data_IF_812078958049
#
_entry.id   IF_812078958049
#
_cell.length_a   1.000
_cell.length_b   1.000
_cell.length_c   1.000
_cell.angle_alpha   90.00
_cell.angle_beta   90.00
_cell.angle_gamma   90.00
#
_symmetry.space_group_name_H-M   'P 1'
#
loop_
_entity.id
_entity.type
_entity.pdbx_description
1 polymer ?
#
# COMPACT_ATOMS: atom_id res chain seq x y z
N UNK A 1 1.42 39.75 26.93
CA UNK A 1 2.08 37.85 26.57
C UNK A 1 1.60 36.97 26.88
N UNK A 2 0.38 36.52 27.22
CA UNK A 2 -0.06 35.07 27.19
C UNK A 2 -0.45 34.98 25.79
N UNK A 3 -1.09 36.16 24.93
CA UNK A 3 -2.06 35.63 23.56
C UNK A 3 -0.68 35.23 22.64
N UNK A 4 0.95 35.68 22.86
CA UNK A 4 1.76 35.04 22.00
C UNK A 4 2.24 33.45 22.48
N UNK A 5 2.33 33.22 23.84
CA UNK A 5 2.59 32.20 24.03
C UNK A 5 1.81 31.32 23.67
N UNK A 6 0.01 31.36 23.92
CA UNK A 6 -0.81 30.18 23.18
C UNK A 6 -0.56 29.93 21.71
N UNK A 7 -0.30 31.05 20.86
CA UNK A 7 0.26 30.95 19.88
C UNK A 7 1.32 29.81 19.03
N UNK A 8 1.94 30.29 20.29
CA UNK A 8 3.42 29.50 19.99
C UNK A 8 3.21 27.88 20.52
N UNK A 9 2.68 27.86 20.93
CA UNK A 9 2.14 26.53 21.72
C UNK A 9 1.20 25.57 21.32
N UNK A 10 0.41 26.55 20.24
CA UNK A 10 -0.23 25.81 19.48
C UNK A 10 0.32 25.48 17.95
N UNK A 11 1.12 25.99 17.78
CA UNK A 11 1.93 25.74 16.41
C UNK A 11 2.49 24.08 16.52
N UNK A 12 3.44 23.97 17.65
CA UNK A 12 3.77 22.87 17.37
C UNK A 12 2.94 21.47 17.70
N UNK A 13 1.91 21.96 18.79
CA UNK A 13 0.14 20.95 18.38
C UNK A 13 -0.11 20.52 17.26
N UNK A 14 -0.13 21.41 16.49
CA UNK A 14 -0.81 21.46 15.34
C UNK A 14 0.13 20.44 14.25
N UNK A 15 1.29 20.28 14.62
CA UNK A 15 2.51 19.84 13.60
C UNK A 15 2.34 18.26 14.34
N UNK A 16 1.99 18.04 15.68
CA UNK A 16 1.80 16.60 16.05
C UNK A 16 0.93 15.93 15.20
N UNK A 17 -0.39 16.31 14.53
CA UNK A 17 -1.43 15.85 13.90
C UNK A 17 -0.82 15.33 12.66
N UNK A 18 0.21 15.95 12.01
CA UNK A 18 0.88 15.44 10.64
C UNK A 18 2.00 14.18 10.93
N UNK A 19 1.58 13.92 11.82
CA UNK A 19 3.07 12.68 11.95
C UNK A 19 2.44 11.20 11.52
N UNK A 20 3.20 10.34 11.19
CA UNK A 20 3.29 9.15 10.48
C UNK A 20 2.34 8.18 11.68
N UNK A 21 1.67 7.10 11.06
CA UNK A 21 0.80 6.45 11.94
C UNK A 21 1.80 5.55 12.37
N UNK A 22 2.43 5.32 13.36
CA UNK A 22 3.21 4.32 14.34
C UNK A 22 2.42 3.13 15.27
N UNK A 23 1.77 2.24 14.22
CA UNK A 23 1.12 1.18 14.29
C UNK A 23 1.68 -0.16 14.31
N UNK A 24 1.73 -0.89 15.49
CA UNK A 24 2.67 -2.20 15.44
C UNK A 24 2.36 -3.26 16.27
N UNK A 25 1.99 -3.29 15.42
CA UNK A 25 1.15 -5.45 15.50
C UNK A 25 2.59 -6.37 16.21
N UNK A 26 1.91 -6.95 17.29
CA UNK A 26 2.67 -8.45 17.55
C UNK A 26 3.02 -9.57 17.30
N UNK A 27 4.49 -9.92 17.18
CA UNK A 27 5.31 -10.83 16.76
C UNK A 27 3.97 -11.84 16.44
N UNK A 28 3.31 -12.56 17.57
CA UNK A 28 2.28 -13.69 17.12
C UNK A 28 1.24 -13.13 16.12
N UNK A 29 0.82 -11.99 16.12
CA UNK A 29 -0.51 -11.57 15.18
C UNK A 29 0.60 -11.66 13.66
N UNK A 30 1.75 -11.53 13.56
CA UNK A 30 2.44 -11.80 12.31
C UNK A 30 2.26 -12.89 11.72
N UNK A 31 2.77 -13.83 13.18
CA UNK A 31 3.30 -15.38 12.38
C UNK A 31 1.99 -15.45 12.04
N UNK A 32 0.87 -15.53 12.92
CA UNK A 32 -0.77 -16.23 12.42
C UNK A 32 -1.12 -15.58 11.27
N UNK A 33 -0.65 -14.48 10.51
CA UNK A 33 -1.41 -13.81 9.71
C UNK A 33 -0.60 -14.53 7.97
N UNK A 34 0.92 -14.81 8.13
CA UNK A 34 2.05 -15.29 7.43
C UNK A 34 1.04 -15.94 6.22
N UNK A 35 1.44 -15.36 5.04
CA UNK A 35 0.53 -15.88 3.96
C UNK A 35 1.71 -15.98 2.75
N UNK A 36 1.78 -17.74 2.68
CA UNK A 36 2.85 -17.75 1.19
C UNK A 36 1.89 -17.83 -0.09
N UNK A 37 1.89 -16.91 -1.20
CA UNK A 37 1.30 -17.20 -2.37
C UNK A 37 1.94 -18.33 -3.07
N UNK A 38 1.11 -19.07 -3.94
CA UNK A 38 1.79 -19.95 -5.08
C UNK A 38 2.24 -20.00 -5.95
N UNK A 39 2.39 -18.15 -6.15
CA UNK A 39 2.48 -17.46 -7.31
C UNK A 39 4.05 -17.11 -7.12
N UNK A 40 5.12 -17.04 -8.60
CA UNK A 40 6.41 -16.87 -8.57
C UNK A 40 6.48 -15.56 -7.66
N UNK A 41 8.25 -15.43 -7.11
CA UNK A 41 8.07 -14.09 -6.15
C UNK A 41 8.84 -12.90 -7.26
N UNK A 42 8.04 -11.96 -6.68
CA UNK A 42 7.67 -10.77 -7.44
C UNK A 42 7.74 -9.41 -6.90
N UNK A 43 8.27 -7.92 -7.16
CA UNK A 43 7.88 -6.86 -6.61
C UNK A 43 6.96 -6.37 -7.88
N UNK A 44 5.86 -5.83 -7.09
CA UNK A 44 4.43 -5.37 -7.91
C UNK A 44 4.78 -3.49 -7.28
N UNK A 45 4.44 -2.21 -8.15
CA UNK A 45 4.20 -1.06 -7.89
C UNK A 45 2.87 -1.00 -8.05
N UNK A 46 1.93 -0.67 -7.14
CA UNK A 46 1.00 -0.19 -6.89
C UNK A 46 0.96 1.45 -6.85
N UNK A 47 0.02 2.06 -7.97
CA UNK A 47 0.09 3.55 -8.31
C UNK A 47 -1.25 3.61 -8.60
N UNK A 48 -1.87 5.34 -7.77
CA UNK A 48 -3.23 5.38 -7.60
C UNK A 48 -3.20 6.37 -8.76
N UNK A 49 -4.27 6.36 -9.44
CA UNK A 49 -3.95 7.54 -10.80
C UNK A 49 -5.36 8.34 -11.32
N UNK A 50 -5.32 9.33 -10.73
CA UNK A 50 -6.94 9.80 -11.04
C UNK A 50 -7.34 10.16 -12.26
N UNK A 51 -8.72 9.72 -12.86
CA UNK A 51 -9.36 9.69 -13.82
C UNK A 51 -9.65 10.66 -14.78
N UNK A 52 -9.79 12.00 -13.93
CA UNK A 52 -9.90 13.45 -15.24
C UNK A 52 -8.74 13.50 -15.40
N UNK A 53 -7.33 14.11 -14.63
CA UNK A 53 -5.99 14.48 -14.81
C UNK A 53 -4.80 14.14 -14.76
N UNK A 54 -4.96 12.69 -14.57
CA UNK A 54 -4.53 11.29 -14.88
C UNK A 54 -2.89 11.64 -13.77
N UNK A 55 -2.82 12.92 -12.55
CA UNK A 55 -2.28 12.77 -11.24
C UNK A 55 -1.88 11.48 -10.82
N UNK A 56 -0.69 11.28 -10.49
CA UNK A 56 -0.43 10.53 -9.43
C UNK A 56 -1.11 10.75 -7.34
N UNK A 57 -1.86 10.10 -6.87
CA UNK A 57 -2.38 10.17 -5.68
C UNK A 57 -1.82 9.10 -5.02
N UNK A 58 -1.21 8.45 -4.77
CA UNK A 58 -0.70 7.24 -4.09
C UNK A 58 0.06 6.43 -4.78
N UNK A 59 1.35 5.81 -3.90
CA UNK A 59 1.98 4.75 -4.22
C UNK A 59 2.66 3.54 -3.45
N UNK A 60 2.51 2.21 -3.12
CA UNK A 60 2.78 1.11 -2.83
C UNK A 60 3.19 0.14 -3.33
N UNK A 61 3.72 -1.13 -2.81
CA UNK A 61 4.39 -2.03 -3.12
C UNK A 61 3.49 -3.24 -2.68
N UNK A 62 3.63 -4.16 -3.48
CA UNK A 62 2.78 -5.67 -3.51
C UNK A 62 4.19 -6.39 -3.69
N UNK A 63 4.52 -7.07 -2.56
CA UNK A 63 5.92 -7.58 -2.48
C UNK A 63 6.14 -9.14 -1.98
N UNK A 64 5.93 -10.25 -3.44
CA UNK A 64 5.75 -11.53 -3.26
C UNK A 64 6.79 -12.47 -2.62
N UNK A 65 7.24 -12.41 -1.79
CA UNK A 65 8.20 -13.47 -1.37
C UNK A 65 8.47 -14.66 -1.05
N UNK A 66 8.99 -14.85 0.66
CA UNK A 66 8.80 -16.04 1.45
C UNK A 66 7.43 -15.66 2.06
N UNK A 67 6.84 -14.78 2.01
CA UNK A 67 5.36 -14.18 2.62
C UNK A 67 4.91 -12.87 1.28
N UNK A 68 3.46 -13.04 1.47
CA UNK A 68 2.94 -11.96 0.91
C UNK A 68 2.99 -10.72 1.75
N UNK A 69 3.52 -9.29 1.43
CA UNK A 69 2.90 -8.60 1.95
C UNK A 69 3.08 -6.93 1.25
N UNK A 70 2.56 -6.45 1.66
CA UNK A 70 2.14 -5.20 0.88
C UNK A 70 2.85 -4.22 1.77
N UNK A 71 3.58 -3.32 1.09
CA UNK A 71 4.51 -1.45 2.04
C UNK A 71 3.39 -0.45 1.19
N UNK A 72 2.74 -0.07 2.29
CA UNK A 72 1.53 1.32 1.96
C UNK A 72 1.78 2.75 2.56
N UNK A 73 3.04 2.82 2.49
CA UNK A 73 3.53 4.14 2.70
C UNK A 73 2.96 5.35 3.15
N UNK A 74 2.44 5.72 4.51
CA UNK A 74 1.41 6.91 4.24
C UNK A 74 0.05 6.73 3.54
N UNK A 75 -0.18 5.42 3.39
CA UNK A 75 -1.52 5.12 3.01
C UNK A 75 -2.54 5.42 4.50
N UNK A 76 -4.07 5.38 4.36
CA UNK A 76 -5.11 5.35 4.79
C UNK A 76 -5.85 4.07 4.74
N UNK A 77 -5.57 3.40 4.15
CA UNK A 77 -6.33 1.65 3.95
C UNK A 77 -5.80 0.79 4.96
N UNK A 78 -7.05 0.36 5.99
CA UNK A 78 -6.63 -0.76 6.89
C UNK A 78 -7.45 -1.74 6.89
N UNK A 79 -7.50 -2.74 7.82
CA UNK A 79 -8.74 -3.91 8.00
C UNK A 79 -8.05 -4.94 9.04
N UNK A 80 -8.85 -5.18 10.02
CA UNK A 80 -9.10 -5.37 11.36
C UNK A 80 -8.83 -6.62 11.09
N UNK A 81 -8.39 -7.69 9.96
CA UNK A 81 -7.62 -8.93 9.96
C UNK A 81 -6.40 -8.82 9.62
N UNK A 82 -5.81 -7.99 9.26
CA UNK A 82 -4.71 -7.63 8.70
C UNK A 82 -3.59 -6.50 9.83
N UNK A 83 -2.71 -7.72 10.32
CA UNK A 83 -1.60 -7.12 11.29
C UNK A 83 -0.70 -5.95 10.44
N UNK A 84 -0.32 -4.99 10.76
CA UNK A 84 0.56 -3.98 10.64
C UNK A 84 1.80 -3.38 11.17
N UNK A 85 3.25 -2.96 10.40
CA UNK A 85 3.61 -2.29 11.34
C UNK A 85 4.77 -1.47 10.66
N UNK A 86 4.56 -0.14 11.22
CA UNK A 86 4.58 0.90 10.37
C UNK A 86 3.41 1.09 9.31
N UNK A 87 3.91 1.22 7.97
CA UNK A 87 3.35 0.98 6.67
C UNK A 87 3.27 -0.45 6.08
N UNK A 88 3.79 -1.78 6.91
CA UNK A 88 3.87 -2.98 6.76
C UNK A 88 2.78 -3.41 6.66
N UNK A 89 1.71 -4.23 5.35
CA UNK A 89 0.46 -4.72 6.21
C UNK A 89 1.21 -6.23 5.99
N UNK A 90 1.03 -7.47 6.94
CA UNK A 90 1.07 -8.89 6.59
C UNK A 90 0.04 -9.90 6.70
N UNK A 91 -0.04 -11.04 5.68
CA UNK A 91 -0.83 -12.07 5.32
C UNK A 91 -1.52 -11.65 4.32
N UNK A 92 -0.89 -10.86 3.36
CA UNK A 92 -2.06 -10.77 1.93
C UNK A 92 -2.63 -11.55 1.43
N UNK A 93 -3.44 -12.27 1.88
CA UNK A 93 -4.17 -12.88 0.66
C UNK A 93 -4.45 -12.55 -0.81
N UNK A 94 -5.41 -13.18 -1.79
CA UNK A 94 -5.72 -12.68 -2.93
C UNK A 94 -6.93 -11.83 -2.66
N UNK A 95 -7.59 -12.27 -1.82
CA UNK A 95 -9.06 -11.65 -1.22
C UNK A 95 -8.28 -10.77 -0.82
N UNK A 96 -7.65 -10.22 0.20
CA UNK A 96 -6.81 -9.09 1.11
C UNK A 96 -6.17 -8.18 -0.18
N UNK A 97 -5.58 -8.62 -0.95
CA UNK A 97 -4.92 -7.98 -2.18
C UNK A 97 -6.13 -7.10 -2.98
N UNK A 98 -7.03 -8.02 -3.14
CA UNK A 98 -8.35 -7.43 -3.90
C UNK A 98 -8.94 -6.19 -3.33
N UNK A 99 -9.52 -6.74 -2.21
CA UNK A 99 -9.90 -5.37 -0.74
C UNK A 99 -8.90 -3.89 -1.38
N UNK A 100 -7.33 -4.05 -1.20
CA UNK A 100 -6.99 -3.09 -1.15
C UNK A 100 -6.67 -2.64 -2.32
N UNK A 101 -7.31 -2.97 -3.65
CA UNK A 101 -7.38 -2.84 -4.74
C UNK A 101 -8.68 -1.54 -4.88
N UNK A 102 -9.53 -2.30 -4.64
CA UNK A 102 -10.79 -1.58 -4.57
C UNK A 102 -10.82 -0.80 -4.11
N UNK A 103 -10.63 -0.44 -2.82
CA UNK A 103 -10.42 0.52 -1.98
C UNK A 103 -9.82 2.01 -2.44
N UNK A 104 -8.65 1.78 -3.84
CA UNK A 104 -7.92 2.37 -4.36
C UNK A 104 -9.00 2.65 -5.63
N UNK A 105 -9.25 1.97 -6.29
CA UNK A 105 -10.17 1.89 -7.15
C UNK A 105 -11.55 2.50 -7.47
N UNK A 106 -11.73 3.45 -7.99
CA UNK A 106 -12.74 4.08 -7.81
C UNK A 106 -13.67 5.67 -8.88
N UNK A 107 -14.93 5.56 -8.95
CA UNK A 107 -14.96 6.44 -10.16
C UNK A 107 -13.87 7.38 -10.36
N UNK A 108 -13.29 8.32 -9.64
CA UNK A 108 -12.73 9.36 -9.16
C UNK A 108 -10.43 8.83 -9.42
N UNK A 109 -10.38 7.46 -9.52
CA UNK A 109 -9.43 6.86 -9.28
C UNK A 109 -9.26 5.57 -9.98
N UNK A 110 -7.90 5.25 -10.49
CA UNK A 110 -7.91 3.97 -11.22
C UNK A 110 -6.47 3.53 -10.53
N UNK A 111 -6.11 2.44 -10.56
CA UNK A 111 -5.45 1.75 -9.83
C UNK A 111 -4.10 0.50 -10.97
N UNK A 112 -2.63 1.13 -11.50
CA UNK A 112 -1.76 0.56 -12.06
C UNK A 112 -0.96 -0.42 -11.37
N UNK A 113 -0.96 -1.87 -11.71
CA UNK A 113 -0.32 -2.78 -11.21
C UNK A 113 0.65 -3.30 -12.12
N UNK A 114 1.98 -2.45 -11.89
CA UNK A 114 3.46 -2.62 -12.54
C UNK A 114 4.11 -3.62 -12.08
N UNK A 115 4.35 -5.08 -12.48
CA UNK A 115 4.95 -6.28 -11.67
C UNK A 115 6.42 -7.16 -12.38
N UNK A 116 7.22 -7.09 -11.99
CA UNK A 116 7.95 -7.56 -12.28
C UNK A 116 7.95 -9.16 -11.35
N UNK A 117 8.77 -10.16 -12.25
CA UNK A 117 8.95 -11.37 -11.53
C UNK A 117 10.80 -11.18 -11.21
N UNK A 118 11.00 -11.64 -9.74
CA UNK A 118 12.75 -11.88 -9.52
C UNK A 118 12.66 -13.38 -8.84
N UNK A 119 13.76 -12.95 -8.20
CA UNK A 119 14.90 -13.94 -7.88
C UNK A 119 14.28 -13.76 -5.95
N UNK A 120 13.72 -15.16 -5.30
CA UNK A 120 13.23 -15.02 -4.03
C UNK A 120 14.21 -14.23 -3.56
N UNK A 121 15.43 -14.02 -3.41
CA UNK A 121 16.34 -13.41 -2.55
C UNK A 121 16.25 -11.94 -2.82
N UNK A 122 15.42 -11.73 -4.00
CA UNK A 122 15.76 -10.34 -4.30
C UNK A 122 14.03 -9.77 -4.05
N UNK A 123 13.10 -10.29 -3.98
CA UNK A 123 11.71 -10.50 -3.06
C UNK A 123 12.03 -10.08 -1.72
N UNK A 124 12.46 -11.41 -1.17
CA UNK A 124 12.86 -11.49 0.07
C UNK A 124 13.35 -10.21 1.22
N UNK A 125 14.61 -9.34 0.17
CA UNK A 125 15.73 -8.36 0.25
C UNK A 125 14.74 -6.98 0.11
N UNK A 126 13.35 -6.82 -0.67
CA UNK A 126 12.55 -5.95 -0.73
C UNK A 126 11.51 -5.85 0.48
N UNK A 127 11.26 -7.20 0.87
CA UNK A 127 10.53 -7.23 2.40
C UNK A 127 11.66 -6.20 3.26
N UNK A 128 12.57 -6.85 3.39
CA UNK A 128 13.39 -6.60 4.92
C UNK A 128 13.60 -4.99 4.64
N UNK A 129 13.69 -4.12 3.61
CA UNK A 129 13.67 -3.31 2.97
C UNK A 129 12.54 -2.48 3.09
N UNK A 130 11.57 -2.76 2.88
CA UNK A 130 10.13 -2.25 3.70
C UNK A 130 9.88 -2.49 5.05
N UNK A 131 9.90 -3.14 6.02
CA UNK A 131 10.19 -3.50 7.28
C UNK A 131 11.17 -2.29 8.11
N UNK A 132 12.39 -2.19 7.38
CA UNK A 132 13.13 -1.23 8.13
C UNK A 132 13.01 0.42 7.94
N UNK A 133 12.31 0.63 6.61
CA UNK A 133 12.13 1.83 6.23
C UNK A 133 11.60 2.58 7.11
N UNK A 134 10.30 1.98 8.44
CA UNK A 134 9.87 2.86 9.02
C UNK A 134 8.58 3.31 8.64
N UNK A 135 7.56 4.25 9.72
CA UNK A 135 6.53 4.76 9.58
C UNK A 135 6.86 6.24 8.65
N UNK A 136 6.01 6.18 7.62
CA UNK A 136 6.03 7.37 6.77
C UNK A 136 5.16 8.75 6.92
N UNK A 137 5.61 9.72 6.73
CA UNK A 137 4.28 10.71 7.13
C UNK A 137 3.91 11.05 6.39
N UNK A 138 1.95 11.44 5.86
CA UNK A 138 1.49 11.86 4.62
C UNK A 138 2.29 12.49 3.93
N UNK A 139 1.81 12.15 2.74
CA UNK A 139 2.30 12.67 0.98
C UNK A 139 3.76 12.15 0.88
N UNK A 140 4.27 11.64 1.59
CA UNK A 140 5.44 11.20 1.54
C UNK A 140 5.54 9.49 0.73
N UNK A 141 4.71 8.87 0.60
CA UNK A 141 4.35 7.74 -0.39
C UNK A 141 5.54 7.38 -1.39
N UNK A 142 5.26 8.09 -2.11
CA UNK A 142 6.80 7.83 -3.03
C UNK A 142 7.87 7.63 -3.01
N UNK A 143 8.19 9.33 -2.46
CA UNK A 143 9.80 9.68 -1.31
C UNK A 143 10.18 7.86 -0.67
N UNK A 144 9.57 7.18 0.11
CA UNK A 144 9.21 5.81 1.06
C UNK A 144 9.67 4.74 0.08
N UNK A 145 8.51 4.62 -0.99
CA UNK A 145 8.42 3.36 -1.67
C UNK A 145 9.97 3.40 -2.51
N UNK A 146 10.12 4.71 -3.07
CA UNK A 146 11.27 5.25 -4.01
C UNK A 146 13.00 4.53 -2.98
N UNK A 147 12.81 4.97 -1.58
CA UNK A 147 13.68 4.53 -0.93
C UNK A 147 13.69 3.08 -0.71
N UNK A 148 12.97 2.50 -0.01
CA UNK A 148 12.58 1.06 -0.10
C UNK A 148 13.24 0.08 -1.63
N UNK A 149 12.78 0.42 -2.57
CA UNK A 149 13.37 -0.07 -3.60
C UNK A 149 14.67 0.17 -3.96
N UNK A 150 15.51 0.95 -3.58
CA UNK A 150 16.92 1.70 -3.52
C UNK A 150 18.04 0.63 -2.92
N UNK A 151 16.89 0.17 -1.87
CA UNK A 151 18.24 -0.76 -1.02
C UNK A 151 17.78 -2.36 -1.54
N UNK A 152 16.97 -2.49 -3.08
CA UNK A 152 16.92 -3.78 -3.13
C UNK A 152 18.07 -4.36 -4.39
N UNK A 153 18.82 -5.24 -4.55
CA UNK A 153 19.43 -5.27 -5.40
C UNK A 153 18.87 -5.28 -7.00
N UNK A 154 19.48 -4.55 -7.63
CA UNK A 154 18.48 -4.57 -9.29
C UNK A 154 17.56 -3.57 -9.04
N UNK A 155 16.95 -2.81 -8.24
CA UNK A 155 16.49 -1.95 -8.18
C UNK A 155 16.94 -0.21 -7.32
N UNK A 156 18.53 -0.37 -7.33
CA UNK A 156 18.89 0.86 -6.74
C UNK A 156 18.84 2.34 -7.88
N UNK A 157 18.81 1.87 -8.86
CA UNK A 157 17.67 3.09 -9.70
C UNK A 157 16.73 4.01 -9.19
N UNK A 158 15.96 3.45 -8.95
CA UNK A 158 15.00 4.02 -8.40
C UNK A 158 14.67 5.66 -7.74
N UNK A 159 13.33 6.31 -8.60
CA UNK A 159 14.19 7.30 -8.24
C UNK A 159 13.29 7.47 -6.89
N UNK A 160 13.74 8.86 -6.33
CA UNK A 160 13.19 9.46 -4.93
C UNK A 160 12.79 10.79 -5.24
N UNK A 161 11.29 10.79 -4.81
CA UNK A 161 10.59 12.26 -5.05
C UNK A 161 9.06 11.95 -4.68
N UNK A 162 8.61 13.31 -4.25
CA UNK A 162 6.97 13.01 -4.29
C UNK A 162 6.27 12.56 -5.83
N UNK A 163 6.65 12.57 -6.72
CA UNK A 163 5.60 12.25 -7.64
C UNK A 163 5.60 10.63 -8.42
N UNK A 164 4.41 10.03 -7.66
CA UNK A 164 4.19 7.90 -7.98
C UNK A 164 4.21 8.04 -9.29
N UNK A 165 4.04 8.93 -10.02
CA UNK A 165 3.81 8.88 -11.55
C UNK A 165 5.56 9.18 -12.06
N UNK A 166 6.40 9.90 -11.51
CA UNK A 166 8.06 9.43 -11.62
C UNK A 166 8.55 8.38 -11.62
N UNK A 167 8.14 7.86 -10.22
CA UNK A 167 8.38 6.21 -9.63
C UNK A 167 7.91 4.99 -10.60
N UNK A 168 6.61 5.35 -10.84
CA UNK A 168 5.81 4.10 -11.77
C UNK A 168 6.75 4.52 -13.46
N UNK A 169 6.67 5.58 -13.89
CA UNK A 169 7.47 5.70 -15.41
C UNK A 169 8.81 5.23 -15.31
N UNK A 170 9.53 5.40 -14.34
CA UNK A 170 10.79 4.58 -14.22
C UNK A 170 11.02 3.35 -14.15
N UNK A 171 9.71 2.50 -13.05
CA UNK A 171 9.66 1.30 -12.78
C UNK A 171 9.33 0.43 -14.21
N UNK A 172 8.22 1.23 -15.13
CA UNK A 172 7.72 0.41 -16.50
C UNK A 172 8.95 0.23 -17.59
N UNK A 173 10.22 1.15 -16.53
CA UNK A 173 11.67 0.80 -17.63
C UNK A 173 12.17 -0.61 -17.19
N UNK A 174 12.25 -1.36 -16.40
CA UNK A 174 12.51 -1.99 -16.08
C UNK A 174 11.98 -3.36 -16.96
N UNK A 175 13.17 -3.95 -17.16
CA UNK A 175 12.74 -5.57 -18.49
C UNK A 175 11.71 -6.60 -17.69
N UNK A 176 10.72 -6.90 -18.79
CA UNK A 176 9.61 -7.64 -17.84
C UNK A 176 8.71 -7.64 -16.81
N UNK A 177 8.91 -6.15 -16.97
CA UNK A 177 7.26 -5.98 -16.08
C UNK A 177 6.10 -5.73 -16.84
N UNK A 178 4.95 -6.09 -16.00
CA UNK A 178 3.83 -6.68 -16.93
C UNK A 178 2.80 -5.14 -16.23
N UNK A 179 1.87 -4.77 -16.91
CA UNK A 179 1.69 -3.60 -16.18
C UNK A 179 -0.52 -4.07 -16.36
N UNK A 180 -1.16 -4.40 -15.12
CA UNK A 180 -2.19 -4.33 -15.01
C UNK A 180 -3.06 -3.04 -14.94
N UNK A 181 -4.21 -2.66 -15.81
CA UNK A 181 -5.00 -1.65 -14.69
C UNK A 181 -6.34 -2.35 -14.76
N UNK A 182 -6.40 -1.57 -13.30
CA UNK A 182 -7.41 -1.91 -12.39
C UNK A 182 -8.30 -0.49 -12.40
N UNK A 183 -9.82 -1.01 -12.46
CA UNK A 183 -11.18 0.18 -12.76
C UNK A 183 -12.13 -0.14 -12.26
N UNK A 184 -12.53 0.97 -11.31
CA UNK A 184 -14.09 0.05 -10.92
C UNK A 184 -14.87 1.69 -11.01
N UNK A 185 -16.10 1.61 -11.36
CA UNK A 185 -17.03 2.53 -11.36
C UNK A 185 -17.45 2.79 -10.18
N UNK A 186 -17.59 2.21 -8.85
CA UNK A 186 -18.07 2.66 -8.23
C UNK A 186 -18.09 3.73 -7.57
N UNK A 187 -18.97 4.22 -7.11
CA UNK A 187 -18.77 6.17 -6.33
C UNK A 187 -17.51 6.20 -5.59
N UNK A 188 -17.11 7.51 -5.34
CA UNK A 188 -16.01 7.64 -4.43
C UNK A 188 -16.28 7.05 -2.51
N UNK A 189 -17.53 7.41 -1.82
CA UNK A 189 -17.36 6.91 -1.00
C UNK A 189 -17.56 5.64 -0.42
N UNK A 190 -17.35 4.85 -0.92
CA UNK A 190 -17.51 2.98 -0.44
C UNK A 190 -16.73 2.89 0.59
N UNK A 191 -15.92 4.07 0.90
CA UNK A 191 -14.85 3.79 2.16
C UNK A 191 -15.13 2.76 3.16
N UNK A 192 -16.71 2.33 3.55
CA UNK A 192 -17.13 1.01 4.27
C UNK A 192 -17.88 -0.06 4.18
N UNK A 193 -18.17 0.09 2.09
CA UNK A 193 -19.34 -0.73 1.77
C UNK A 193 -18.94 -2.69 1.70
N UNK A 194 -17.59 -2.81 1.44
CA UNK A 194 -17.65 -4.26 1.77
C UNK A 194 -17.08 -4.96 3.66
N UNK A 195 -16.80 -4.14 4.26
CA UNK A 195 -16.60 -4.59 5.40
C UNK A 195 -17.87 -4.62 6.40
N UNK A 196 -18.67 -3.73 6.44
CA UNK A 196 -19.80 -3.75 7.01
C UNK A 196 -21.27 -3.11 6.26
N UNK A 197 -21.89 -4.10 5.78
CA UNK A 197 -23.27 -3.92 4.82
C UNK A 197 -24.49 -4.03 6.02
N UNK A 198 -24.69 -3.00 6.46
CA UNK A 198 -26.11 -2.77 7.63
C UNK A 198 -26.78 -4.01 8.15
N UNK A 199 -26.34 -5.28 8.09
CA UNK A 199 -27.39 -6.56 8.67
C UNK A 199 -25.53 -7.86 9.61
N UNK A 200 -24.22 -6.90 9.42
CA UNK A 200 -23.16 -7.80 9.90
C UNK A 200 -22.31 -8.65 9.24
N UNK A 201 -22.95 -9.05 8.30
CA UNK A 201 -22.21 -9.95 7.32
C UNK A 201 -21.36 -9.09 6.83
N UNK A 202 -20.16 -10.03 6.39
CA UNK A 202 -18.79 -9.50 5.94
C UNK A 202 -18.70 -9.95 4.83
N UNK A 203 -18.64 -9.89 3.33
CA UNK A 203 -18.68 -9.53 1.92
C UNK A 203 -17.15 -9.82 1.27
N UNK A 204 -17.10 -10.85 1.17
CA UNK A 204 -15.29 -11.02 0.54
C UNK A 204 -15.29 -11.75 -0.69
N UNK A 205 -14.23 -11.34 -1.50
CA UNK A 205 -13.97 -11.78 -2.75
C UNK A 205 -13.35 -13.28 -2.76
N UNK A 206 -14.16 -14.04 -3.28
CA UNK A 206 -14.33 -15.05 -3.84
C UNK A 206 -12.96 -15.30 -4.75
N UNK A 207 -12.66 -16.69 -4.90
CA UNK A 207 -11.17 -17.21 -5.85
C UNK A 207 -11.39 -16.23 -7.52
N UNK A 208 -13.00 -16.43 -7.88
CA UNK A 208 -13.14 -15.79 -8.68
C UNK A 208 -12.75 -14.47 -9.16
N UNK A 209 -12.95 -13.62 -8.37
CA UNK A 209 -12.57 -12.21 -7.92
C UNK A 209 -14.09 -11.56 -7.98
N UNK A 210 -14.81 -12.04 -7.76
CA UNK A 210 -16.14 -11.38 -7.19
C UNK A 210 -16.33 -11.33 -5.76
N UNK A 211 -17.23 -10.00 -5.09
CA UNK A 211 -17.67 -10.05 -4.09
C UNK A 211 -18.71 -11.56 -3.72
N UNK A 212 -18.60 -11.52 -2.83
CA UNK A 212 -19.58 -13.25 -2.32
C UNK A 212 -19.44 -12.62 -0.88
N UNK A 213 -20.88 -12.89 -0.33
CA UNK A 213 -21.17 -12.83 0.90
C UNK A 213 -20.49 -14.31 1.93
N UNK A 214 -19.88 -13.99 3.09
CA UNK A 214 -19.42 -14.65 3.79
C UNK A 214 -19.86 -15.22 5.04
N UNK A 215 -21.27 -16.26 4.90
CA UNK A 215 -21.78 -16.67 5.85
C UNK A 215 -20.98 -16.91 7.57
#
# INVERSE_FOLDING_TARGET
MQRRAFLALALPAALAACGADNIWASDDAIRKARYVSPEPPSIGLLTVIGIPRGEGGHSALIINGSQRVIYDPAGSWNHPAIPERHDVLYGITPNFKNFYIDYHARETYWVAEDTIQVPLAVADAAIRSAEQQGATNKSFCAVSTGKVLRRVPGFEGAPTGFSPLNLRRWFLTLPGVVSKKHMDGDPANNHNVLLRQKNGVIEGYGADGRLHAQN
#
